data_IF_370629670213
#
_entry.id   IF_370629670213
#
_cell.length_a   1.000
_cell.length_b   1.000
_cell.length_c   1.000
_cell.angle_alpha   90.00
_cell.angle_beta   90.00
_cell.angle_gamma   90.00
#
_symmetry.space_group_name_H-M   'P 1'
#
loop_
_entity.id
_entity.type
_entity.pdbx_description
1 polymer ?
#
# COMPACT_ATOMS: atom_id res chain seq x y z
N UNK A 1 5.12 -4.01 -38.70
CA UNK A 1 3.53 -4.15 -38.42
C UNK A 1 2.74 -4.57 -37.60
N UNK A 2 1.88 -3.91 -36.56
CA UNK A 2 0.58 -4.22 -35.67
C UNK A 2 0.82 -5.04 -34.85
N UNK A 3 0.67 -4.91 -33.39
CA UNK A 3 -0.13 -4.51 -32.71
C UNK A 3 0.04 -3.07 -31.53
N UNK A 4 -0.14 -2.15 -31.89
CA UNK A 4 -0.49 -1.31 -31.44
C UNK A 4 -2.06 -1.56 -30.84
N UNK A 5 -2.59 -1.70 -29.50
CA UNK A 5 -3.87 -2.01 -28.94
C UNK A 5 -3.78 -2.73 -27.55
N UNK A 6 -3.81 -2.44 -26.97
CA UNK A 6 -4.68 -1.54 -25.56
C UNK A 6 -4.53 -0.72 -24.36
N UNK A 7 -3.61 0.44 -24.86
CA UNK A 7 -3.97 1.70 -24.18
C UNK A 7 -5.37 2.10 -25.22
N UNK A 8 -6.22 1.42 -23.86
CA UNK A 8 -7.85 2.07 -24.14
C UNK A 8 -7.23 3.74 -24.44
N UNK A 9 -8.13 4.15 -25.70
CA UNK A 9 -8.01 5.38 -25.93
C UNK A 9 -9.25 5.72 -24.58
N UNK A 10 -8.33 6.76 -23.64
CA UNK A 10 -9.49 7.47 -22.96
C UNK A 10 -10.35 7.88 -24.21
N UNK A 11 -11.47 7.76 -23.94
CA UNK A 11 -12.56 8.98 -24.54
C UNK A 11 -12.58 10.47 -23.50
N UNK A 12 -12.64 10.67 -25.02
CA UNK A 12 -13.18 12.35 -24.50
C UNK A 12 -13.78 12.47 -22.69
N UNK A 13 -13.73 13.17 -22.01
CA UNK A 13 -14.32 12.98 -20.78
C UNK A 13 -15.93 12.42 -20.63
N UNK A 14 -16.01 11.35 -20.16
CA UNK A 14 -17.32 10.59 -20.28
C UNK A 14 -17.94 11.12 -18.45
N UNK A 15 -17.09 12.06 -18.34
CA UNK A 15 -17.35 12.43 -16.82
C UNK A 15 -17.86 14.03 -17.43
N UNK A 16 -19.29 14.31 -16.88
CA UNK A 16 -19.48 15.68 -17.21
C UNK A 16 -18.83 16.81 -17.02
N UNK A 17 -18.47 18.13 -17.21
CA UNK A 17 -17.38 18.84 -17.08
C UNK A 17 -17.90 19.70 -15.68
N UNK A 18 -19.29 19.79 -15.49
CA UNK A 18 -19.88 20.20 -14.58
C UNK A 18 -19.62 19.60 -13.20
N UNK A 19 -19.09 18.15 -13.42
CA UNK A 19 -18.90 17.31 -12.30
C UNK A 19 -17.83 17.34 -11.79
N UNK A 20 -16.78 17.46 -12.76
CA UNK A 20 -15.16 17.29 -12.44
C UNK A 20 -15.05 19.22 -11.53
N UNK A 21 -15.51 20.36 -12.14
CA UNK A 21 -15.76 21.29 -11.29
C UNK A 21 -16.30 21.26 -9.73
N UNK A 22 -17.28 20.76 -10.08
CA UNK A 22 -18.01 20.56 -8.34
C UNK A 22 -16.82 19.88 -7.50
N UNK A 23 -16.07 19.03 -8.28
CA UNK A 23 -15.67 17.75 -7.19
C UNK A 23 -13.99 18.78 -7.06
N UNK A 24 -13.49 19.88 -7.77
CA UNK A 24 -12.06 20.36 -7.59
C UNK A 24 -12.78 21.38 -6.33
N UNK A 25 -13.89 21.51 -6.48
CA UNK A 25 -14.21 22.99 -5.66
C UNK A 25 -14.59 22.40 -4.20
N UNK A 26 -14.24 20.97 -4.01
CA UNK A 26 -14.59 20.15 -2.52
C UNK A 26 -13.48 19.52 -2.01
N UNK A 27 -13.05 20.00 -0.85
CA UNK A 27 -12.09 18.81 -0.29
C UNK A 27 -12.42 17.57 -0.45
N UNK A 28 -13.42 17.09 0.13
CA UNK A 28 -14.26 15.55 -0.02
C UNK A 28 -15.76 15.88 -0.42
N UNK A 29 -15.57 14.44 -1.36
CA UNK A 29 -17.14 14.44 -2.15
C UNK A 29 -17.52 12.94 -1.84
N UNK A 30 -18.54 13.07 -1.75
CA UNK A 30 -19.64 11.51 -1.62
C UNK A 30 -20.03 11.14 -2.54
N UNK A 31 -20.22 9.82 -2.87
CA UNK A 31 -21.12 9.21 -4.13
C UNK A 31 -22.55 10.12 -4.09
N UNK A 32 -23.01 9.94 -2.81
CA UNK A 32 -24.25 11.11 -2.45
C UNK A 32 -24.49 12.66 -2.66
N UNK A 33 -23.28 13.15 -2.73
CA UNK A 33 -22.85 14.65 -2.94
C UNK A 33 -23.31 14.62 -4.11
N UNK A 34 -22.87 13.63 -5.20
CA UNK A 34 -22.61 13.83 -6.74
C UNK A 34 -24.12 13.30 -7.10
N UNK A 35 -24.97 12.41 -6.41
CA UNK A 35 -26.09 12.09 -6.87
C UNK A 35 -27.37 13.10 -6.35
N UNK A 36 -27.01 13.82 -5.40
CA UNK A 36 -28.09 14.78 -5.27
C UNK A 36 -27.69 15.70 -5.92
N UNK A 37 -26.82 16.56 -5.81
CA UNK A 37 -26.38 17.92 -6.66
C UNK A 37 -26.44 17.98 -8.21
N UNK A 38 -26.56 16.56 -8.73
CA UNK A 38 -26.58 16.59 -10.59
C UNK A 38 -27.99 15.10 -10.66
N UNK A 39 -28.97 15.42 -9.37
CA UNK A 39 -30.06 14.35 -9.66
C UNK A 39 -29.19 12.91 -10.47
N UNK A 40 -28.65 12.14 -10.47
CA UNK A 40 -27.88 11.41 -10.75
C UNK A 40 -28.37 9.94 -9.62
N UNK A 41 -28.46 8.65 -9.99
CA UNK A 41 -28.05 7.71 -9.35
C UNK A 41 -27.04 7.61 -9.20
N UNK A 42 -26.96 6.68 -7.64
CA UNK A 42 -25.65 6.21 -7.17
C UNK A 42 -24.81 5.76 -7.41
N UNK A 43 -25.32 5.03 -8.11
CA UNK A 43 -24.32 3.64 -9.14
C UNK A 43 -23.69 4.35 -10.35
N UNK A 44 -24.33 5.85 -11.30
CA UNK A 44 -23.91 6.82 -12.03
C UNK A 44 -23.05 7.64 -11.27
N UNK A 45 -22.90 8.39 -10.23
CA UNK A 45 -22.44 8.89 -9.43
C UNK A 45 -21.12 8.27 -8.76
N UNK A 46 -21.22 7.03 -8.80
CA UNK A 46 -19.88 5.98 -8.30
C UNK A 46 -19.24 5.79 -9.67
N UNK A 47 -19.69 5.83 -10.85
CA UNK A 47 -18.69 5.56 -12.11
C UNK A 47 -18.27 6.71 -12.61
N UNK A 48 -18.68 7.71 -12.23
CA UNK A 48 -18.00 8.91 -12.79
C UNK A 48 -16.97 9.27 -11.25
N UNK A 49 -17.05 9.31 -10.09
CA UNK A 49 -15.96 9.45 -9.37
C UNK A 49 -14.79 8.25 -8.87
N UNK A 50 -15.38 7.11 -9.93
CA UNK A 50 -14.27 6.23 -10.12
C UNK A 50 -13.30 6.31 -11.29
N UNK A 51 -14.11 6.85 -12.15
CA UNK A 51 -13.45 6.82 -13.53
C UNK A 51 -12.55 8.48 -13.40
N UNK A 52 -12.41 9.17 -12.14
CA UNK A 52 -12.19 10.59 -12.18
C UNK A 52 -10.87 9.82 -11.26
N UNK A 53 -10.86 9.31 -10.29
CA UNK A 53 -10.25 8.41 -9.84
C UNK A 53 -8.89 8.00 -10.45
N UNK A 54 -9.46 7.43 -11.47
CA UNK A 54 -8.55 6.37 -12.74
C UNK A 54 -7.64 7.29 -13.29
N UNK A 55 -8.60 8.77 -13.43
CA UNK A 55 -7.86 9.29 -14.18
C UNK A 55 -6.58 10.41 -13.37
N UNK A 56 -6.23 10.18 -12.36
CA UNK A 56 -6.00 10.52 -11.02
C UNK A 56 -6.04 12.43 -10.95
N UNK A 57 -7.39 12.29 -11.14
CA UNK A 57 -7.92 13.69 -10.74
C UNK A 57 -8.26 13.60 -9.56
N UNK A 58 -8.49 12.69 -8.73
CA UNK A 58 -9.31 12.93 -7.38
C UNK A 58 -8.84 11.37 -6.19
N UNK A 59 -9.03 11.44 -5.81
CA UNK A 59 -8.13 10.28 -4.67
C UNK A 59 -9.70 9.12 -3.79
N UNK A 60 -10.36 8.25 -4.41
CA UNK A 60 -10.82 7.61 -3.74
C UNK A 60 -10.04 7.17 -1.72
N UNK A 61 -10.88 7.53 -1.10
CA UNK A 61 -10.50 7.53 0.84
C UNK A 61 -11.55 6.57 1.29
N UNK A 62 -11.97 6.02 0.41
CA UNK A 62 -13.06 4.79 1.20
C UNK A 62 -14.47 4.94 0.99
N UNK A 63 -15.40 3.73 0.61
CA UNK A 63 -16.90 3.84 1.26
C UNK A 63 -17.57 4.87 0.57
N UNK A 64 -17.18 4.94 -1.03
CA UNK A 64 -17.82 6.03 -1.60
C UNK A 64 -17.39 7.66 -1.59
N UNK A 65 -16.58 7.88 -0.75
CA UNK A 65 -15.77 8.99 -0.49
C UNK A 65 -14.63 8.95 -1.34
N UNK A 66 -14.71 10.59 -1.93
CA UNK A 66 -13.46 10.74 -2.54
C UNK A 66 -12.99 12.27 -2.14
N UNK A 67 -11.50 12.63 -2.50
CA UNK A 67 -10.76 13.89 -2.16
C UNK A 67 -10.38 14.35 -3.67
N UNK A 68 -10.50 15.21 -3.38
CA UNK A 68 -10.16 15.86 -4.58
C UNK A 68 -8.61 16.55 -4.70
N UNK A 69 -7.72 16.50 -5.64
CA UNK A 69 -6.40 16.33 -5.43
C UNK A 69 -5.54 16.11 -6.47
N UNK A 70 -5.05 16.26 -7.08
CA UNK A 70 -3.79 15.46 -8.12
C UNK A 70 -3.30 14.40 -7.38
N UNK A 71 -3.44 13.30 -7.63
CA UNK A 71 -2.53 12.40 -7.52
C UNK A 71 -0.96 12.12 -8.24
N UNK A 72 -0.23 13.05 -7.54
CA UNK A 72 0.96 12.43 -7.64
C UNK A 72 0.98 11.42 -6.70
N UNK A 73 0.89 10.06 -7.34
CA UNK A 73 0.77 8.70 -6.24
C UNK A 73 2.65 9.15 -6.15
N UNK A 74 2.60 8.78 -4.38
CA UNK A 74 3.76 8.69 -4.27
C UNK A 74 4.34 6.98 -5.09
N UNK A 75 4.46 6.83 -6.16
CA UNK A 75 5.18 5.74 -6.39
C UNK A 75 6.39 6.24 -5.53
N UNK A 76 6.20 4.73 -4.39
CA UNK A 76 7.65 4.47 -4.07
C UNK A 76 8.84 4.32 -4.51
N UNK A 77 9.57 5.04 -5.30
CA UNK A 77 10.73 5.02 -6.12
C UNK A 77 11.90 3.33 -6.07
N UNK A 78 12.20 3.25 -6.51
CA UNK A 78 13.24 1.84 -6.31
C UNK A 78 14.45 2.86 -5.64
N UNK A 79 14.96 2.32 -4.98
CA UNK A 79 16.33 3.00 -4.49
C UNK A 79 17.62 2.69 -5.77
N UNK A 80 18.46 3.39 -5.97
CA UNK A 80 19.34 2.63 -7.22
C UNK A 80 19.93 1.29 -7.15
N UNK A 81 20.32 0.92 -6.13
CA UNK A 81 20.62 -0.51 -5.76
C UNK A 81 19.30 -1.49 -6.07
N UNK A 82 18.15 -1.79 -5.42
CA UNK A 82 17.38 -2.19 -5.94
C UNK A 82 16.47 -1.94 -7.52
N UNK A 83 16.77 -0.71 -8.20
CA UNK A 83 16.72 -0.75 -9.68
C UNK A 83 17.30 -1.57 -10.28
N UNK A 84 18.51 -1.74 -10.05
CA UNK A 84 19.97 -2.55 -10.92
C UNK A 84 19.71 -3.90 -10.36
N UNK A 85 18.59 -4.59 -9.40
CA UNK A 85 18.48 -5.92 -9.10
C UNK A 85 17.52 -6.40 -9.77
N UNK A 86 16.44 -5.52 -10.08
CA UNK A 86 14.94 -5.59 -11.18
C UNK A 86 16.12 -5.19 -12.28
N UNK A 87 16.59 -4.82 -13.12
CA UNK A 87 16.96 -5.08 -13.94
C UNK A 87 17.88 -5.70 -14.57
N UNK A 88 18.71 -6.29 -13.84
CA UNK A 88 19.29 -7.93 -13.83
C UNK A 88 18.81 -9.00 -13.76
N UNK A 89 17.09 -8.70 -12.97
CA UNK A 89 16.48 -9.97 -13.31
C UNK A 89 15.69 -9.81 -14.97
N UNK A 90 15.08 -8.68 -15.19
CA UNK A 90 14.30 -8.54 -16.14
C UNK A 90 15.62 -8.52 -17.48
N UNK A 91 16.71 -8.24 -17.65
CA UNK A 91 17.44 -8.84 -18.55
C UNK A 91 17.46 -10.33 -18.87
N UNK A 92 17.50 -11.03 -17.70
CA UNK A 92 17.70 -12.46 -18.02
C UNK A 92 16.12 -12.97 -18.05
N UNK A 93 15.19 -12.01 -17.36
CA UNK A 93 13.77 -13.02 -17.37
C UNK A 93 12.93 -11.89 -18.07
N UNK A 94 12.73 -11.53 -18.91
CA UNK A 94 11.53 -9.81 -19.42
C UNK A 94 10.28 -10.29 -19.98
N UNK A 95 9.79 -11.59 -19.98
CA UNK A 95 8.50 -11.67 -19.62
C UNK A 95 7.76 -12.58 -18.28
N UNK A 96 8.60 -12.11 -16.74
CA UNK A 96 8.49 -12.45 -15.50
C UNK A 96 8.06 -11.44 -15.18
N UNK A 97 6.81 -12.04 -14.59
CA UNK A 97 6.13 -10.65 -13.37
C UNK A 97 6.71 -10.85 -12.45
N UNK A 98 7.36 -10.53 -11.89
CA UNK A 98 8.05 -9.99 -10.41
C UNK A 98 7.37 -9.08 -9.71
N UNK A 99 7.71 -8.60 -8.43
CA UNK A 99 8.04 -7.05 -7.56
C UNK A 99 9.03 -7.01 -6.56
N UNK A 100 9.30 -5.65 -6.71
CA UNK A 100 10.82 -5.39 -6.03
C UNK A 100 10.28 -4.59 -4.98
N UNK A 101 10.96 -4.56 -3.89
CA UNK A 101 10.54 -3.77 -3.04
C UNK A 101 11.98 -3.54 -1.93
N UNK A 102 12.38 -2.43 -0.94
CA UNK A 102 13.31 -2.23 -0.13
C UNK A 102 12.60 -1.74 1.43
N UNK A 103 13.38 -1.75 2.65
CA UNK A 103 13.09 -0.77 3.39
C UNK A 103 13.11 0.89 3.27
N UNK A 104 14.16 0.83 2.26
CA UNK A 104 14.90 2.54 1.68
C UNK A 104 13.80 2.85 1.46
N UNK A 105 12.77 2.19 0.87
CA UNK A 105 11.81 2.86 -0.01
C UNK A 105 10.12 3.72 1.16
N UNK A 106 10.69 3.60 2.58
CA UNK A 106 10.11 4.36 3.30
C UNK A 106 10.95 5.33 3.41
N UNK A 107 12.11 5.52 3.46
CA UNK A 107 13.04 6.84 3.78
C UNK A 107 12.10 8.18 3.41
N UNK A 108 11.23 8.57 2.58
CA UNK A 108 10.53 9.68 2.46
C UNK A 108 9.74 9.55 4.21
N UNK A 109 8.87 8.87 4.10
CA UNK A 109 8.40 8.37 5.26
C UNK A 109 8.78 8.00 7.01
N UNK A 110 10.74 7.77 6.90
CA UNK A 110 11.03 7.24 8.15
C UNK A 110 11.73 8.71 8.79
N UNK A 111 11.76 8.60 9.69
CA UNK A 111 12.08 9.83 10.44
C UNK A 111 13.62 9.09 11.12
N UNK A 112 14.17 8.11 11.45
CA UNK A 112 15.11 7.83 11.76
C UNK A 112 16.17 7.07 9.91
N UNK A 113 17.17 7.41 10.11
CA UNK A 113 17.82 6.46 8.90
C UNK A 113 17.81 4.72 8.95
N UNK A 114 16.98 4.24 7.85
CA UNK A 114 16.78 2.92 8.16
C UNK A 114 18.51 2.16 8.13
N UNK A 115 19.21 1.65 9.17
CA UNK A 115 20.15 1.74 9.57
C UNK A 115 21.44 0.38 8.33
N UNK A 116 20.21 -0.36 8.22
CA UNK A 116 20.79 -1.47 6.84
C UNK A 116 19.15 -1.41 6.06
N UNK A 117 19.61 -1.72 4.85
CA UNK A 117 18.56 -1.88 3.99
C UNK A 117 18.37 -3.85 3.77
N UNK A 118 17.31 -3.68 2.94
CA UNK A 118 16.81 -5.31 2.92
C UNK A 118 15.86 -5.35 1.85
N UNK A 119 16.31 -5.96 0.87
CA UNK A 119 15.12 -5.99 -0.69
C UNK A 119 14.71 -7.47 -0.72
N UNK A 120 13.64 -7.26 -1.39
CA UNK A 120 12.72 -7.96 -1.42
C UNK A 120 12.53 -8.34 -3.00
N UNK A 121 12.21 -9.16 -3.40
CA UNK A 121 11.52 -9.94 -5.08
C UNK A 121 10.55 -11.05 -4.68
N UNK A 122 9.53 -10.90 -4.91
CA UNK A 122 8.76 -11.30 -4.83
C UNK A 122 7.85 -11.80 -6.15
N UNK A 123 8.13 -13.17 -6.85
CA UNK A 123 7.61 -13.77 -7.66
C UNK A 123 6.81 -15.40 -7.87
N UNK A 124 6.83 -15.81 -8.84
CA UNK A 124 6.27 -17.49 -8.28
C UNK A 124 6.96 -18.47 -8.51
N UNK A 125 6.85 -19.35 -7.89
CA UNK A 125 7.47 -20.57 -7.34
C UNK A 125 8.16 -21.56 -8.76
N UNK A 126 7.84 -21.45 -9.70
CA UNK A 126 8.56 -21.48 -11.19
C UNK A 126 9.47 -20.52 -11.54
N UNK A 127 10.11 -19.36 -10.86
CA UNK A 127 10.65 -18.81 -11.25
C UNK A 127 11.85 -18.12 -10.02
N UNK A 128 11.08 -18.75 -8.39
CA UNK A 128 11.92 -18.01 -7.72
C UNK A 128 13.91 -18.91 -7.88
N UNK A 129 13.47 -19.97 -7.75
CA UNK A 129 14.86 -20.63 -7.53
C UNK A 129 15.94 -20.54 -8.65
N UNK A 130 14.97 -19.83 -10.02
CA UNK A 130 15.80 -19.55 -11.25
C UNK A 130 16.08 -18.25 -11.21
N UNK A 131 15.43 -16.89 -10.46
CA UNK A 131 16.15 -15.86 -10.28
C UNK A 131 16.94 -15.46 -9.15
N UNK A 132 16.75 -16.64 -8.21
CA UNK A 132 17.85 -16.71 -7.28
C UNK A 132 19.07 -16.91 -7.80
N UNK A 133 19.43 -17.76 -8.50
CA UNK A 133 20.62 -18.38 -9.09
C UNK A 133 21.19 -17.20 -9.72
N UNK A 134 20.20 -16.78 -10.98
CA UNK A 134 20.84 -15.91 -11.90
C UNK A 134 21.66 -14.75 -10.57
N UNK A 135 20.69 -14.23 -9.63
CA UNK A 135 21.19 -12.77 -8.77
C UNK A 135 22.72 -13.57 -8.66
N UNK A 136 22.55 -14.71 -7.75
CA UNK A 136 23.89 -15.35 -7.09
C UNK A 136 25.05 -15.25 -8.06
N UNK A 137 24.85 -15.42 -9.26
CA UNK A 137 25.89 -15.50 -10.25
C UNK A 137 26.39 -13.84 -10.54
N UNK A 138 25.72 -12.80 -10.52
CA UNK A 138 26.13 -11.54 -10.59
C UNK A 138 26.62 -10.92 -9.29
N UNK A 139 26.81 -11.78 -8.30
CA UNK A 139 27.12 -11.43 -6.95
C UNK A 139 26.65 -11.02 -5.97
N UNK A 140 25.54 -10.93 -5.82
CA UNK A 140 24.53 -10.70 -4.72
C UNK A 140 24.22 -11.48 -3.75
N UNK A 141 24.09 -11.55 -2.37
CA UNK A 141 23.81 -12.23 -1.41
C UNK A 141 22.60 -12.51 -1.78
N UNK A 142 21.67 -13.58 -1.78
CA UNK A 142 20.36 -14.09 -1.67
C UNK A 142 20.02 -14.76 -0.99
N UNK A 143 18.59 -14.83 -0.81
CA UNK A 143 17.79 -15.74 0.14
C UNK A 143 16.62 -16.31 -0.40
N UNK A 144 16.78 -17.56 -0.55
CA UNK A 144 15.23 -17.58 -0.91
C UNK A 144 14.23 -18.45 -0.18
N UNK A 145 13.19 -17.89 -0.12
CA UNK A 145 12.38 -18.52 0.81
C UNK A 145 12.95 -18.03 2.22
N UNK A 146 13.17 -16.88 2.67
CA UNK A 146 13.52 -16.37 4.25
C UNK A 146 12.57 -16.78 5.42
N UNK A 147 13.53 -17.78 6.20
CA UNK A 147 12.97 -18.02 7.56
C UNK A 147 13.53 -16.94 8.70
N UNK A 148 13.04 -17.47 9.75
CA UNK A 148 13.16 -16.25 11.04
C UNK A 148 14.77 -15.94 11.14
N UNK A 149 15.12 -17.20 11.29
CA UNK A 149 16.58 -16.54 11.32
C UNK A 149 17.48 -15.73 10.65
N UNK A 150 16.76 -15.85 9.03
CA UNK A 150 17.22 -15.03 8.02
C UNK A 150 16.68 -14.00 8.24
N UNK A 151 15.44 -13.35 9.23
CA UNK A 151 15.11 -12.23 9.09
C UNK A 151 15.45 -11.52 10.65
N UNK A 152 16.45 -12.10 11.66
CA UNK A 152 17.01 -11.66 12.92
C UNK A 152 18.14 -11.35 12.37
N UNK A 153 19.35 -12.75 11.46
CA UNK A 153 20.45 -12.20 11.13
C UNK A 153 20.71 -11.24 9.82
N UNK A 154 19.79 -10.87 9.24
CA UNK A 154 20.18 -9.92 8.13
C UNK A 154 21.25 -8.85 8.28
N UNK A 155 20.69 -7.99 9.65
CA UNK A 155 21.64 -6.73 9.79
C UNK A 155 23.25 -7.65 9.55
N UNK A 156 23.88 -8.24 10.01
CA UNK A 156 24.79 -8.74 10.09
C UNK A 156 25.67 -9.27 8.75
N UNK A 157 25.14 -9.78 7.35
CA UNK A 157 25.76 -9.70 6.52
C UNK A 157 26.68 -8.73 5.56
N UNK A 158 27.70 -9.40 5.48
CA UNK A 158 28.50 -7.95 4.40
C UNK A 158 27.48 -6.75 3.52
N UNK A 159 26.45 -7.76 2.83
CA UNK A 159 26.17 -6.57 2.00
C UNK A 159 24.52 -7.24 2.37
N UNK A 160 23.98 -6.04 1.61
CA UNK A 160 22.69 -6.06 1.67
C UNK A 160 21.79 -6.97 0.51
N UNK A 161 21.44 -7.97 1.23
CA UNK A 161 20.71 -8.85 0.91
C UNK A 161 19.42 -8.80 0.30
N UNK A 162 19.12 -9.93 -0.61
CA UNK A 162 18.02 -9.67 -1.78
C UNK A 162 17.15 -11.35 -1.09
N UNK A 163 16.48 -10.63 -0.64
CA UNK A 163 15.03 -11.79 -0.08
C UNK A 163 13.95 -12.38 -1.12
N UNK A 164 14.28 -13.52 -1.62
CA UNK A 164 13.07 -13.96 -2.76
C UNK A 164 12.09 -14.73 -1.98
N UNK A 165 10.60 -14.22 -2.19
CA UNK A 165 9.37 -14.91 -1.29
C UNK A 165 8.50 -14.81 -2.81
N UNK A 166 8.18 -16.03 -2.81
CA UNK A 166 7.28 -17.06 -3.63
C UNK A 166 5.78 -17.01 -3.49
N UNK A 167 5.47 -15.00 -4.10
CA UNK A 167 3.96 -14.71 -3.73
C UNK A 167 3.76 -14.72 -5.09
N UNK A 168 1.95 -14.96 -5.40
CA UNK A 168 1.41 -14.48 -6.47
C UNK A 168 0.25 -13.39 -6.06
N UNK A 169 0.15 -12.41 -4.61
CA UNK A 169 -0.11 -11.43 -4.51
C UNK A 169 -0.26 -9.97 -5.57
N UNK A 170 -1.19 -9.76 -6.17
CA UNK A 170 -1.22 -8.49 -7.31
C UNK A 170 -1.66 -7.40 -6.56
N UNK A 171 -2.81 -7.69 -5.42
CA UNK A 171 -3.23 -6.18 -4.93
C UNK A 171 -2.18 -4.97 -4.38
N UNK A 172 -2.33 -4.39 -4.77
CA UNK A 172 -1.71 -2.93 -3.83
C UNK A 172 -0.28 -2.98 -4.84
N UNK A 173 -0.45 -3.32 -5.94
CA UNK A 173 0.92 -3.10 -6.81
C UNK A 173 0.35 -1.92 -7.80
N UNK A 174 2.04 -1.74 -8.01
CA UNK A 174 1.67 -0.55 -9.59
C UNK A 174 3.03 -0.69 -10.36
N UNK A 175 2.16 -1.20 -11.65
CA UNK A 175 3.81 -1.03 -12.44
C UNK A 175 4.98 -0.17 -12.69
N UNK A 176 5.97 -0.38 -12.66
CA UNK A 176 7.06 0.60 -12.06
C UNK A 176 7.97 0.16 -13.95
N UNK A 177 8.19 0.51 -14.88
CA UNK A 177 9.35 0.18 -15.76
C UNK A 177 9.28 -1.51 -16.30
N UNK A 178 8.14 -2.07 -16.62
CA UNK A 178 8.27 -3.83 -16.58
C UNK A 178 8.43 -4.55 -15.48
N UNK A 179 8.44 -4.07 -14.43
CA UNK A 179 8.28 -5.04 -12.91
C UNK A 179 7.07 -4.32 -11.94
N UNK A 180 6.87 -4.74 -10.82
CA UNK A 180 6.06 -4.52 -9.75
C UNK A 180 6.50 -3.97 -8.87
N UNK A 181 6.00 -2.54 -8.03
CA UNK A 181 6.54 -1.93 -6.89
C UNK A 181 5.13 -1.88 -6.04
N UNK A 182 5.33 -2.25 -4.39
CA UNK A 182 4.05 -2.56 -3.99
C UNK A 182 3.72 -0.32 -3.47
N UNK A 183 2.55 -0.29 -3.57
CA UNK A 183 2.30 0.50 -2.90
C UNK A 183 2.46 0.87 -1.04
N UNK A 184 2.44 2.30 -0.57
CA UNK A 184 2.58 2.13 1.08
C UNK A 184 2.33 0.94 2.23
N UNK A 185 1.07 1.38 1.48
CA UNK A 185 0.07 0.68 2.65
C UNK A 185 0.25 -1.02 2.33
N UNK A 186 0.96 -1.32 1.47
CA UNK A 186 0.82 -2.76 1.18
C UNK A 186 2.25 -3.26 2.10
N UNK A 187 3.33 -2.24 1.57
CA UNK A 187 4.19 -2.72 2.37
C UNK A 187 4.36 -2.44 3.88
N UNK A 188 3.71 -1.63 4.30
CA UNK A 188 3.67 -1.15 5.91
C UNK A 188 3.11 -2.60 6.57
N UNK A 189 1.81 -3.16 5.85
CA UNK A 189 0.92 -4.34 6.36
C UNK A 189 1.95 -5.36 6.49
N UNK A 190 3.24 -5.39 5.20
CA UNK A 190 4.04 -6.89 5.25
C UNK A 190 5.38 -6.57 5.94
N UNK A 191 5.91 -4.97 6.38
CA UNK A 191 6.47 -4.90 7.87
C UNK A 191 5.71 -5.26 8.88
N UNK A 192 4.44 -5.22 9.36
CA UNK A 192 3.84 -5.46 10.32
C UNK A 192 3.66 -6.83 10.48
N UNK A 193 3.04 -7.91 9.87
CA UNK A 193 3.43 -8.87 9.11
C UNK A 193 4.71 -9.93 9.86
N UNK A 194 5.85 -9.49 8.86
CA UNK A 194 7.05 -10.00 9.13
C UNK A 194 7.46 -10.06 10.54
N UNK A 195 7.38 -8.46 11.23
CA UNK A 195 7.64 -8.62 12.48
C UNK A 195 6.79 -9.43 13.26
N UNK A 196 5.43 -9.48 13.10
CA UNK A 196 4.79 -10.12 14.51
C UNK A 196 4.82 -11.69 14.50
N UNK A 197 5.04 -12.37 12.49
CA UNK A 197 4.87 -13.63 12.38
C UNK A 197 6.42 -14.40 11.94
N UNK A 198 7.23 -13.53 11.44
CA UNK A 198 8.39 -14.11 11.01
C UNK A 198 9.27 -13.95 11.52
N UNK A 199 9.24 -12.66 12.75
CA UNK A 199 10.50 -12.16 13.35
C UNK A 199 11.36 -11.86 12.71
N UNK A 200 10.69 -10.45 11.63
CA UNK A 200 11.40 -9.25 11.23
C UNK A 200 11.86 -8.88 12.72
N UNK A 201 13.31 -7.90 12.64
CA UNK A 201 13.29 -7.25 13.83
C UNK A 201 13.55 -5.66 13.07
N UNK A 202 12.20 -5.28 13.21
CA UNK A 202 11.77 -3.59 12.81
C UNK A 202 11.43 -3.03 14.36
N UNK A 203 12.05 -1.95 14.31
CA UNK A 203 11.45 -1.43 15.75
C UNK A 203 9.89 -0.79 15.56
N UNK A 204 9.16 -1.27 16.17
CA UNK A 204 7.55 -1.20 16.39
C UNK A 204 7.44 0.45 16.69
N UNK A 205 7.96 1.42 17.19
CA UNK A 205 7.75 2.88 17.53
C UNK A 205 8.54 3.43 16.24
N UNK A 206 9.23 3.26 14.97
CA UNK A 206 9.71 3.55 13.62
C UNK A 206 8.47 2.92 12.65
N UNK A 207 8.00 1.53 13.19
CA UNK A 207 6.62 1.63 11.70
C UNK A 207 5.56 2.42 12.63
N UNK A 208 5.34 2.76 13.72
CA UNK A 208 4.38 3.96 14.30
C UNK A 208 4.48 5.75 13.52
N UNK A 209 5.96 6.05 13.41
CA UNK A 209 6.39 7.01 12.67
C UNK A 209 5.77 7.13 11.69
N UNK A 210 6.13 6.05 10.82
CA UNK A 210 5.89 5.84 9.28
C UNK A 210 4.66 5.78 9.14
N UNK A 211 3.96 5.31 9.75
CA UNK A 211 2.34 5.18 9.71
C UNK A 211 1.80 6.51 9.83
N UNK A 212 2.44 7.45 10.67
CA UNK A 212 1.56 8.72 11.28
C UNK A 212 2.31 9.79 9.86
N UNK A 213 3.40 9.32 9.40
CA UNK A 213 3.93 10.58 8.17
C UNK A 213 2.85 10.39 7.14
N UNK A 214 2.30 8.64 7.09
CA UNK A 214 1.44 8.16 5.69
C UNK A 214 0.72 9.29 5.89
N UNK A 215 -0.06 9.42 7.09
CA UNK A 215 -1.42 9.52 6.97
C UNK A 215 -1.42 11.30 7.14
N UNK A 216 -0.24 11.70 7.78
CA UNK A 216 -0.13 13.07 7.78
C UNK A 216 0.25 13.92 5.95
N UNK A 217 1.01 13.08 5.28
CA UNK A 217 1.11 13.50 3.84
C UNK A 217 0.21 12.98 3.20
N UNK A 218 -1.15 12.44 3.12
CA UNK A 218 -2.29 11.82 2.56
C UNK A 218 -1.88 10.76 1.39
N UNK A 219 -0.46 10.36 2.05
CA UNK A 219 -0.05 9.22 1.33
C UNK A 219 -0.57 7.64 1.63
N UNK A 220 -1.47 8.02 2.54
CA UNK A 220 -2.38 6.43 2.74
C UNK A 220 -3.88 6.46 2.21
N UNK A 221 -4.09 5.06 1.92
CA UNK A 221 -5.48 4.81 1.44
C UNK A 221 -5.71 3.72 2.39
N UNK A 222 -6.66 4.16 3.71
CA UNK A 222 -7.14 3.36 5.08
C UNK A 222 -7.93 1.81 3.47
N UNK A 223 -8.64 2.16 3.39
CA UNK A 223 -9.50 0.89 2.39
C UNK A 223 -8.72 0.04 1.80
N UNK A 224 -7.63 0.57 0.92
CA UNK A 224 -6.84 -0.69 0.35
C UNK A 224 -5.74 -0.83 1.52
N UNK A 225 -4.96 -0.35 2.23
CA UNK A 225 -4.95 -0.82 3.70
C UNK A 225 -5.24 -1.84 4.44
N UNK A 226 -6.57 -2.03 4.56
CA UNK A 226 -7.69 -2.75 5.42
C UNK A 226 -7.85 -3.97 4.32
N UNK A 227 -8.00 -4.22 3.17
CA UNK A 227 -8.29 -5.04 2.26
C UNK A 227 -7.48 -5.64 2.34
N UNK A 228 -5.65 -5.47 2.12
CA UNK A 228 -4.85 -6.08 2.17
C UNK A 228 -3.96 -7.15 3.27
N UNK A 229 -4.46 -5.86 4.24
CA UNK A 229 -4.59 -6.83 5.70
C UNK A 229 -5.33 -7.67 5.94
N UNK A 230 -6.48 -7.93 5.17
CA UNK A 230 -7.82 -9.02 5.52
C UNK A 230 -6.76 -10.48 4.78
N UNK A 231 -6.25 -10.21 3.23
CA UNK A 231 -5.70 -10.76 2.61
C UNK A 231 -4.43 -11.35 3.47
N UNK A 232 -3.77 -11.15 4.28
CA UNK A 232 -2.64 -11.01 4.82
C UNK A 232 -2.81 -11.84 6.18
N UNK A 233 -4.00 -11.76 6.58
CA UNK A 233 -4.74 -12.52 7.94
C UNK A 233 -4.18 -11.79 9.28
N UNK A 234 -4.13 -10.21 8.68
CA UNK A 234 -4.27 -9.35 10.06
C UNK A 234 -4.86 -8.24 10.30
N UNK A 235 -6.58 -8.13 9.56
CA UNK A 235 -7.17 -6.98 9.40
C UNK A 235 -7.69 -6.88 11.05
N UNK A 236 -7.86 -7.60 11.48
CA UNK A 236 -8.88 -7.50 13.26
C UNK A 236 -7.63 -5.99 13.81
N UNK A 237 -6.50 -6.76 13.88
CA UNK A 237 -5.13 -6.02 14.36
C UNK A 237 -5.35 -4.66 13.69
N UNK A 238 -5.03 -4.61 12.75
CA UNK A 238 -4.87 -3.44 11.84
C UNK A 238 -6.21 -2.36 12.53
N UNK A 239 -6.91 -2.62 12.05
CA UNK A 239 -8.45 -2.30 12.47
C UNK A 239 -8.81 -2.08 14.27
N UNK A 240 -7.88 -2.44 15.05
CA UNK A 240 -8.14 -2.49 16.58
C UNK A 240 -6.56 -1.11 16.47
N UNK A 241 -5.43 -1.15 16.18
CA UNK A 241 -4.71 -0.22 15.93
C UNK A 241 -5.06 1.05 15.63
N UNK A 242 -5.67 1.07 14.12
CA UNK A 242 -6.36 2.31 13.79
C UNK A 242 -7.35 2.95 14.97
N UNK A 243 -8.53 1.75 15.39
CA UNK A 243 -9.60 2.69 16.58
C UNK A 243 -8.51 2.98 17.49
N UNK A 244 -7.18 2.56 18.24
CA UNK A 244 -6.71 2.95 19.29
C UNK A 244 -5.76 4.47 18.76
N UNK A 245 -5.30 4.62 17.60
CA UNK A 245 -5.02 6.08 17.40
C UNK A 245 -6.04 6.82 16.99
N UNK A 246 -7.42 6.55 17.09
CA UNK A 246 -8.41 7.71 16.75
C UNK A 246 -9.03 8.16 18.34
N UNK A 247 -8.57 7.50 19.37
CA UNK A 247 -8.78 7.80 20.89
C UNK A 247 -7.66 9.08 21.02
N UNK A 248 -6.80 9.08 20.37
CA UNK A 248 -5.60 10.33 20.41
C UNK A 248 -6.06 11.58 19.90
N UNK A 249 -6.19 12.52 20.38
CA UNK A 249 -6.03 14.12 20.15
C UNK A 249 -5.08 14.33 19.04
N UNK A 250 -4.84 13.36 18.49
CA UNK A 250 -3.66 13.62 17.45
C UNK A 250 -4.41 13.91 16.02
N UNK A 251 -4.20 14.76 15.16
CA UNK A 251 -4.07 15.08 14.10
C UNK A 251 -4.69 14.26 12.86
N UNK A 252 -3.91 12.64 13.04
CA UNK A 252 -3.62 11.68 12.53
C UNK A 252 -4.75 11.18 12.95
N UNK A 253 -5.24 11.03 14.38
CA UNK A 253 -6.31 10.40 15.14
C UNK A 253 -7.76 11.00 14.17
N UNK A 254 -8.00 12.13 14.17
CA UNK A 254 -8.82 13.19 13.33
C UNK A 254 -9.24 12.61 12.33
N UNK A 255 -7.95 12.22 11.00
CA UNK A 255 -8.24 11.82 9.98
C UNK A 255 -8.31 10.63 9.67
N UNK A 256 -8.21 9.59 10.69
CA UNK A 256 -8.68 7.94 10.37
C UNK A 256 -10.02 7.97 11.18
N UNK A 257 -10.49 8.77 11.88
CA UNK A 257 -12.25 8.81 12.31
C UNK A 257 -12.62 9.56 11.39
N UNK A 258 -12.32 10.74 10.58
CA UNK A 258 -13.05 10.76 9.33
C UNK A 258 -13.26 9.59 8.19
N UNK A 259 -12.22 8.83 8.06
CA UNK A 259 -12.36 8.17 6.36
C UNK A 259 -12.62 6.87 7.07
N UNK A 260 -12.18 6.06 8.69
CA UNK A 260 -12.01 4.93 8.78
C UNK A 260 -13.76 4.01 9.46
N UNK A 261 -14.01 5.15 10.63
CA UNK A 261 -14.60 4.73 11.35
C UNK A 261 -16.66 5.34 11.16
N UNK A 262 -16.34 6.76 10.11
CA UNK A 262 -17.84 6.71 10.07
C UNK A 262 -18.66 5.60 9.05
N UNK A 263 -18.16 4.69 8.70
CA UNK A 263 -18.57 3.96 7.79
C UNK A 263 -18.42 2.58 8.74
N UNK A 264 -17.54 1.86 9.60
CA UNK A 264 -17.66 1.06 10.54
C UNK A 264 -18.31 1.19 11.50
N UNK A 265 -19.16 2.07 11.77
CA UNK A 265 -19.86 2.52 13.36
C UNK A 265 -20.48 0.83 13.93
N UNK A 266 -20.88 0.05 13.50
CA UNK A 266 -21.62 -1.01 13.98
C UNK A 266 -20.33 -2.10 14.36
N UNK A 267 -19.27 -2.11 14.07
CA UNK A 267 -18.31 -3.10 14.27
C UNK A 267 -17.57 -2.42 15.08
N UNK A 268 -17.13 -1.20 15.10
CA UNK A 268 -16.77 -0.58 16.46
C UNK A 268 -17.10 -0.34 17.19
N UNK A 269 -18.67 0.03 17.51
CA UNK A 269 -19.58 -0.35 18.75
C UNK A 269 -19.42 -1.47 19.52
N UNK A 270 -18.99 -2.80 18.63
CA UNK A 270 -18.99 -3.94 19.17
C UNK A 270 -17.59 -4.28 19.74
N UNK A 271 -16.69 -2.95 19.15
CA UNK A 271 -15.26 -3.38 19.74
C UNK A 271 -15.26 -2.70 20.90
N UNK A 272 -15.77 -1.25 20.96
CA UNK A 272 -15.96 -0.71 22.26
C UNK A 272 -16.54 -1.23 23.16
N UNK A 273 -18.03 -1.53 22.84
CA UNK A 273 -18.64 -2.85 24.07
C UNK A 273 -17.76 -3.97 25.04
N UNK A 274 -17.09 -4.36 23.91
CA UNK A 274 -15.92 -5.58 24.28
C UNK A 274 -14.91 -5.18 25.36
N UNK A 275 -14.51 -4.24 24.75
CA UNK A 275 -13.46 -2.99 26.06
C UNK A 275 -13.70 -2.95 27.06
N UNK A 276 -15.59 -1.83 26.93
CA UNK A 276 -15.83 -1.32 28.23
C UNK A 276 -15.79 -2.83 29.21
N UNK A 277 -16.94 -3.85 28.56
CA UNK A 277 -17.27 -5.39 28.92
C UNK A 277 -15.97 -5.70 29.88
N UNK A 278 -14.38 -5.71 29.30
CA UNK A 278 -13.23 -6.98 29.74
C UNK A 278 -13.07 -5.25 31.19
N UNK A 279 -13.27 -3.79 30.84
CA UNK A 279 -12.93 -2.78 31.35
C UNK A 279 -13.91 -2.84 32.71
N UNK A 280 -14.93 -3.59 32.86
CA UNK A 280 -15.68 -3.22 34.59
C UNK A 280 -15.27 -4.65 35.04
N UNK A 281 -14.97 -6.02 35.03
CA UNK A 281 -14.45 -6.92 35.16
C UNK A 281 -13.28 -6.58 36.11
N UNK A 282 -12.10 -5.55 36.08
CA UNK A 282 -11.55 -5.33 37.42
C UNK A 282 -12.28 -4.23 38.57
#
# INVERSE_FOLDING_TARGET
>A
MTIIYLIAMCPESSVPPKIVEYVKNKDVVSIRDISQAFSLTEITAKNYLSRLAIMGEIRSIGRGLYQAGRVEGVIMRPPPMLAKVAEEIRGVFPMAEFTVWSLQMFSDYSHYMIGKDLMFVETSKMLSASMRDALISKGYRVVLRPEKRDFQEFAFYPQVPVFIFERKEFYGLTEFEGYFVPVPERVWADIYYYSTRKGFVFDSFELGLIFAAMVDRGGINFDRLLRYSARRGIFREVLIFLYELTKTNSKVGKSIAEHVLLGRRRTLSTIASMVEGATRRD
#
